data_IF_183589360634
#
_entry.id   IF_183589360634
#
_cell.length_a   1.000
_cell.length_b   1.000
_cell.length_c   1.000
_cell.angle_alpha   90.00
_cell.angle_beta   90.00
_cell.angle_gamma   90.00
#
_symmetry.space_group_name_H-M   'P 1'
#
loop_
_entity.id
_entity.type
_entity.pdbx_description
1 polymer ?
#
# COMPACT_ATOMS: atom_id res chain seq x y z
N UNK A 1 0.65 7.18 23.60
CA UNK A 1 1.34 8.09 22.37
C UNK A 1 0.96 6.95 21.31
N UNK A 2 0.92 7.76 19.90
CA UNK A 2 0.01 7.25 18.78
C UNK A 2 1.12 7.31 17.98
N UNK A 3 1.70 5.94 17.37
CA UNK A 3 2.60 5.81 16.09
C UNK A 3 2.14 5.93 15.00
N UNK A 4 2.76 7.13 13.70
CA UNK A 4 2.46 6.78 12.18
C UNK A 4 3.12 6.13 11.31
N UNK A 5 2.73 5.63 10.68
CA UNK A 5 3.42 4.79 9.74
C UNK A 5 3.20 5.35 7.96
N UNK A 6 3.80 5.89 6.91
CA UNK A 6 3.04 5.68 5.92
C UNK A 6 3.93 4.02 5.03
N UNK A 7 3.05 3.17 4.29
CA UNK A 7 3.78 1.90 4.04
C UNK A 7 3.48 2.53 2.65
N UNK A 8 4.04 1.73 1.74
CA UNK A 8 3.67 1.97 0.09
C UNK A 8 4.90 0.91 -0.25
N UNK A 9 4.95 -0.21 -1.34
CA UNK A 9 5.49 -0.83 -1.74
C UNK A 9 5.37 -2.40 -1.34
N UNK A 10 5.39 -3.42 -1.74
CA UNK A 10 5.44 -4.64 -1.27
C UNK A 10 6.68 -5.23 -0.29
N UNK A 11 7.42 -4.61 -0.01
CA UNK A 11 8.15 -4.74 1.19
C UNK A 11 7.73 -5.15 2.28
N UNK A 12 7.95 -6.35 3.62
CA UNK A 12 8.05 -6.04 4.84
C UNK A 12 8.34 -4.48 5.60
N UNK A 13 7.76 -4.14 6.35
CA UNK A 13 8.10 -3.02 7.01
C UNK A 13 7.60 -3.72 8.23
N UNK A 14 8.97 -3.11 9.81
CA UNK A 14 8.33 -3.39 11.12
C UNK A 14 7.99 -1.57 12.09
N UNK A 15 6.54 -1.80 12.16
CA UNK A 15 5.61 -0.93 13.09
C UNK A 15 6.43 -0.84 14.62
N UNK A 16 6.77 -1.94 14.82
CA UNK A 16 7.44 -1.69 15.90
C UNK A 16 8.30 -3.01 16.54
N UNK A 17 10.11 -2.34 16.89
CA UNK A 17 10.60 -3.22 17.55
C UNK A 17 10.78 -4.01 18.61
N UNK A 18 10.75 -5.40 18.56
CA UNK A 18 10.98 -6.40 19.45
C UNK A 18 11.62 -5.06 21.11
N UNK A 19 10.65 -5.51 21.57
CA UNK A 19 11.26 -4.86 23.33
C UNK A 19 10.95 -3.19 23.56
N UNK A 20 10.32 -2.26 22.68
CA UNK A 20 9.77 -1.15 22.48
C UNK A 20 9.19 -1.06 23.60
N UNK A 21 8.79 -1.73 24.63
CA UNK A 21 7.57 -1.58 25.76
C UNK A 21 6.44 -1.12 25.74
N UNK A 22 5.93 -1.20 24.29
CA UNK A 22 4.67 -0.43 23.87
C UNK A 22 3.37 -1.25 24.23
N UNK A 23 2.48 -0.71 24.72
CA UNK A 23 0.74 -1.75 24.82
C UNK A 23 0.13 -1.04 23.10
N UNK A 24 0.12 -2.17 22.36
CA UNK A 24 -1.20 -1.51 21.92
C UNK A 24 -2.66 -1.37 21.98
N UNK A 25 -3.14 -0.90 21.96
CA UNK A 25 -4.97 -0.77 22.13
C UNK A 25 -5.75 -1.11 20.69
N UNK A 26 -5.14 -0.30 20.03
CA UNK A 26 -5.72 -0.07 18.26
C UNK A 26 -4.32 0.10 17.19
N UNK A 27 -5.32 -0.67 16.19
CA UNK A 27 -4.72 -0.25 15.27
C UNK A 27 -5.47 0.02 14.29
N UNK A 28 -5.36 1.35 13.65
CA UNK A 28 -5.68 1.85 12.40
C UNK A 28 -5.15 1.89 11.21
N UNK A 29 -5.76 1.21 10.06
CA UNK A 29 -5.45 0.93 8.91
C UNK A 29 -6.31 1.70 7.86
N UNK A 30 -5.46 2.43 6.69
CA UNK A 30 -6.42 3.28 6.04
C UNK A 30 -5.44 3.53 4.49
N UNK A 31 -6.27 2.60 3.77
CA UNK A 31 -5.84 2.51 1.95
C UNK A 31 -6.16 4.12 1.28
N UNK A 32 -5.45 4.77 1.79
CA UNK A 32 -5.22 6.19 1.02
C UNK A 32 -5.21 6.80 -0.87
N UNK A 33 -5.30 5.70 -1.37
CA UNK A 33 -5.04 5.03 -2.36
C UNK A 33 -6.49 5.30 -3.34
N UNK A 34 -6.59 6.18 -4.10
CA UNK A 34 -8.18 6.71 -4.96
C UNK A 34 -8.74 5.57 -5.65
N UNK A 35 -7.90 4.36 -6.21
CA UNK A 35 -8.25 3.39 -6.92
C UNK A 35 -8.07 2.18 -6.61
N UNK A 36 -6.84 1.88 -6.14
CA UNK A 36 -6.52 0.41 -5.74
C UNK A 36 -6.61 -0.23 -4.37
N UNK A 37 -7.24 -1.40 -4.76
CA UNK A 37 -7.71 -1.97 -3.18
C UNK A 37 -5.76 -2.39 -2.80
N UNK A 38 -5.97 -2.66 -1.88
CA UNK A 38 -4.92 -3.35 -0.98
C UNK A 38 -5.02 -4.58 -0.42
N UNK A 39 -3.88 -5.44 -0.35
CA UNK A 39 -4.02 -6.61 0.44
C UNK A 39 -2.89 -6.41 1.52
N UNK A 40 -3.43 -6.77 3.15
CA UNK A 40 -2.17 -6.71 4.19
C UNK A 40 -2.07 -7.63 5.17
N UNK A 41 -0.57 -8.21 5.20
CA UNK A 41 -0.90 -8.92 6.21
C UNK A 41 0.11 -8.32 7.32
N UNK A 42 -1.08 -8.24 8.38
CA UNK A 42 -0.26 -7.84 10.08
C UNK A 42 0.25 -9.02 10.63
N UNK A 43 1.28 -8.97 11.06
CA UNK A 43 1.62 -10.11 11.94
C UNK A 43 2.53 -9.84 13.15
N UNK A 44 2.57 -10.78 13.78
CA UNK A 44 3.41 -10.52 15.34
C UNK A 44 5.15 -11.09 14.71
N UNK A 45 6.24 -11.14 14.87
CA UNK A 45 7.09 -11.97 14.76
C UNK A 45 8.26 -12.66 15.65
N UNK A 46 8.12 -13.46 16.14
CA UNK A 46 9.75 -13.46 17.31
C UNK A 46 11.14 -13.93 16.61
N UNK A 47 11.76 -13.45 16.22
CA UNK A 47 12.41 -13.96 15.71
C UNK A 47 13.13 -14.56 14.66
N UNK A 48 13.61 -16.06 14.87
CA UNK A 48 13.81 -16.48 13.83
C UNK A 48 11.83 -17.96 13.83
N UNK A 49 11.35 -17.87 15.23
CA UNK A 49 10.84 -18.83 15.49
C UNK A 49 9.26 -18.55 14.68
N UNK A 50 8.81 -18.08 13.55
CA UNK A 50 7.78 -18.06 12.89
C UNK A 50 6.95 -16.94 13.17
N UNK A 51 6.20 -16.19 11.84
CA UNK A 51 5.06 -15.42 12.15
C UNK A 51 4.21 -15.76 12.48
N UNK A 52 2.82 -14.91 13.40
CA UNK A 52 1.64 -15.12 13.89
C UNK A 52 1.00 -14.00 13.59
N UNK A 53 0.34 -14.16 12.33
CA UNK A 53 -0.64 -13.22 11.40
C UNK A 53 -2.18 -12.87 12.34
N UNK A 54 -2.11 -11.48 12.92
CA UNK A 54 -3.02 -10.78 13.23
C UNK A 54 -4.28 -10.85 12.00
N UNK A 55 -3.35 -10.29 10.67
CA UNK A 55 -4.37 -10.27 9.66
C UNK A 55 -3.22 -11.24 8.83
N UNK A 56 -4.11 -11.95 7.67
CA UNK A 56 -3.62 -12.11 6.56
C UNK A 56 -4.26 -12.23 5.44
N UNK A 57 -3.77 -11.66 4.19
CA UNK A 57 -4.51 -11.21 2.98
C UNK A 57 -5.95 -10.59 3.29
N UNK A 58 -5.81 -9.48 4.16
CA UNK A 58 -6.89 -8.73 4.36
C UNK A 58 -7.01 -7.31 3.22
N UNK A 59 -8.22 -8.02 2.43
CA UNK A 59 -8.44 -6.51 1.72
C UNK A 59 -9.31 -5.46 2.02
N UNK A 60 -8.78 -4.32 1.60
CA UNK A 60 -8.88 -2.82 2.38
C UNK A 60 -9.35 -2.20 0.67
N UNK A 61 -10.60 -1.97 0.54
CA UNK A 61 -10.87 -1.05 -0.84
C UNK A 61 -9.42 0.13 -0.50
N UNK A 62 -10.11 0.76 -1.81
CA UNK A 62 -9.26 2.28 -1.87
C UNK A 62 -10.07 3.32 -1.51
N UNK A 63 -9.28 4.26 -0.33
CA UNK A 63 -10.51 5.00 0.35
C UNK A 63 -10.84 4.67 1.64
N UNK A 64 -10.64 3.45 2.04
CA UNK A 64 -11.20 2.72 2.95
C UNK A 64 -10.10 2.90 4.45
N UNK A 65 -10.80 2.80 5.53
CA UNK A 65 -10.02 2.99 7.03
C UNK A 65 -11.07 2.00 7.55
N UNK A 66 -10.07 0.63 8.38
CA UNK A 66 -10.11 0.32 8.94
C UNK A 66 -9.25 0.24 10.26
N UNK A 67 -10.04 -0.36 11.84
CA UNK A 67 -9.56 -0.20 13.04
C UNK A 67 -9.70 -1.69 13.43
N UNK A 68 -8.72 -2.22 14.30
CA UNK A 68 -8.74 -3.39 14.86
C UNK A 68 -8.06 -2.57 16.61
N UNK A 69 -8.56 -3.08 17.60
CA UNK A 69 -8.85 -2.99 18.44
C UNK A 69 -8.52 -4.38 19.12
N UNK A 70 -7.45 -3.75 20.27
CA UNK A 70 -6.41 -4.96 20.49
C UNK A 70 -5.74 -5.00 21.91
N UNK A 71 -5.17 -5.90 22.63
CA UNK A 71 -4.31 -5.66 23.58
C UNK A 71 -3.60 -6.41 23.59
N UNK A 72 -1.90 -5.90 23.71
CA UNK A 72 -0.81 -6.69 23.90
C UNK A 72 0.20 -5.42 23.65
N UNK A 73 1.20 -6.38 24.58
CA UNK A 73 2.46 -5.38 24.97
C UNK A 73 3.71 -6.28 24.25
N UNK A 74 4.70 -5.57 24.05
CA UNK A 74 5.92 -6.14 23.62
C UNK A 74 6.84 -5.71 24.13
N UNK A 75 6.69 -5.73 25.37
CA UNK A 75 7.65 -5.69 26.71
C UNK A 75 8.96 -6.64 26.88
N UNK A 76 8.62 -7.66 26.39
CA UNK A 76 9.62 -8.65 26.88
C UNK A 76 10.68 -9.23 25.71
N UNK A 77 10.96 -8.20 24.76
CA UNK A 77 12.13 -8.27 24.13
C UNK A 77 11.94 -9.68 23.20
N UNK A 78 10.72 -10.00 22.62
CA UNK A 78 10.23 -11.25 22.37
C UNK A 78 9.58 -11.46 20.50
N UNK A 79 8.66 -10.37 20.59
CA UNK A 79 8.62 -10.22 19.22
C UNK A 79 8.04 -8.93 18.71
N UNK A 80 8.46 -8.68 17.37
CA UNK A 80 7.93 -7.36 16.81
C UNK A 80 6.98 -7.41 15.95
N UNK A 81 6.30 -6.04 16.00
CA UNK A 81 5.19 -6.04 14.64
C UNK A 81 5.18 -5.72 13.09
N UNK A 82 4.99 -6.34 12.25
CA UNK A 82 5.04 -6.02 10.74
C UNK A 82 4.06 -6.05 10.04
N UNK A 83 3.92 -5.42 9.22
CA UNK A 83 2.64 -5.01 8.14
C UNK A 83 3.69 -5.66 6.44
N UNK A 84 2.95 -6.21 6.01
CA UNK A 84 3.28 -6.15 4.37
C UNK A 84 2.28 -5.86 2.94
N UNK A 85 2.07 -5.45 2.55
CA UNK A 85 1.17 -4.77 1.58
C UNK A 85 1.55 -5.84 0.37
N UNK A 86 0.48 -6.28 -0.25
CA UNK A 86 0.08 -6.95 -1.68
C UNK A 86 -0.90 -6.06 -2.27
N UNK A 87 0.15 -5.32 -3.46
CA UNK A 87 -0.72 -4.68 -4.22
C UNK A 87 -1.37 -5.20 -5.17
N UNK A 88 -2.76 -4.71 -5.18
CA UNK A 88 -3.84 -5.74 -6.42
C UNK A 88 -3.43 -5.51 -7.20
N UNK A 89 -3.97 -6.47 -8.39
CA UNK A 89 -3.35 -6.65 -9.82
C UNK A 89 -3.44 -5.44 -10.62
N UNK A 90 -2.86 -4.97 -11.67
CA UNK A 90 -3.24 -3.81 -12.26
C UNK A 90 -4.82 -4.04 -12.71
N UNK A 91 -5.33 -2.78 -12.56
CA UNK A 91 -6.64 -2.39 -12.83
C UNK A 91 -6.72 -1.81 -14.27
N UNK A 92 -7.78 -1.49 -14.82
CA UNK A 92 -8.05 -0.86 -16.59
C UNK A 92 -8.24 0.50 -16.13
N UNK A 93 -7.83 1.58 -16.74
CA UNK A 93 -8.03 2.98 -16.68
C UNK A 93 -9.24 3.64 -17.44
N UNK A 94 -9.71 4.43 -17.29
CA UNK A 94 -10.47 4.72 -18.10
C UNK A 94 -10.27 5.69 -19.58
N UNK A 95 -10.70 5.38 -20.68
CA UNK A 95 -10.22 5.67 -21.69
C UNK A 95 -9.60 5.06 -22.56
N UNK A 96 -8.88 5.59 -23.48
CA UNK A 96 -7.51 4.71 -24.20
C UNK A 96 -6.27 5.89 -24.72
N UNK A 97 -5.09 5.85 -24.54
CA UNK A 97 -3.32 5.98 -24.73
C UNK A 97 -2.74 5.85 -26.08
N UNK A 98 -2.63 7.01 -26.86
CA UNK A 98 -1.18 6.48 -27.78
C UNK A 98 0.10 7.03 -27.75
N UNK A 99 0.65 6.28 -26.50
CA UNK A 99 2.19 6.39 -26.85
C UNK A 99 3.01 6.26 -27.94
N UNK A 100 3.78 7.36 -28.24
CA UNK A 100 4.52 7.13 -29.32
C UNK A 100 5.83 6.77 -28.59
N UNK A 101 6.34 5.95 -29.02
CA UNK A 101 8.00 5.31 -28.54
C UNK A 101 9.25 5.65 -28.13
N UNK A 102 9.36 6.90 -28.30
CA UNK A 102 10.10 8.49 -28.18
C UNK A 102 9.94 9.29 -26.95
N UNK A 103 8.36 9.18 -26.61
CA UNK A 103 7.89 10.53 -26.00
C UNK A 103 8.06 10.33 -24.38
N UNK A 104 8.73 11.24 -23.96
CA UNK A 104 7.97 11.01 -22.27
C UNK A 104 6.28 11.33 -21.82
N UNK A 105 5.52 11.93 -22.87
CA UNK A 105 4.31 12.51 -22.94
C UNK A 105 3.47 11.69 -23.73
N UNK A 106 2.60 10.88 -22.47
CA UNK A 106 1.51 10.19 -23.11
C UNK A 106 0.23 10.86 -23.17
N UNK A 107 -0.40 10.90 -24.73
CA UNK A 107 -1.91 11.75 -24.82
C UNK A 107 -2.58 10.68 -24.22
N UNK A 108 -3.61 11.12 -23.63
CA UNK A 108 -5.39 10.03 -23.79
C UNK A 108 -6.11 10.64 -24.43
N UNK A 109 -7.26 9.93 -24.71
CA UNK A 109 -8.47 10.21 -25.16
C UNK A 109 -9.23 9.64 -24.57
N UNK A 110 -10.23 10.56 -23.64
CA UNK A 110 -11.35 10.01 -22.92
C UNK A 110 -11.16 9.44 -21.24
N UNK A 111 -10.08 9.69 -21.36
CA UNK A 111 -9.06 9.41 -20.14
C UNK A 111 -9.62 10.25 -18.99
N UNK A 112 -9.58 9.48 -17.88
CA UNK A 112 -9.80 10.81 -16.36
C UNK A 112 -8.45 10.43 -15.67
N UNK A 113 -7.21 10.69 -16.25
CA UNK A 113 -6.04 10.71 -15.39
C UNK A 113 -5.76 11.96 -13.99
N UNK A 114 -6.35 12.51 -14.05
CA UNK A 114 -6.35 13.55 -13.19
C UNK A 114 -6.86 13.00 -11.76
N UNK A 115 -7.83 12.22 -11.50
CA UNK A 115 -9.13 11.55 -11.11
C UNK A 115 -8.28 9.83 -10.42
N UNK A 116 -7.85 9.40 -11.88
CA UNK A 116 -7.65 7.81 -11.60
C UNK A 116 -6.09 7.78 -11.33
N UNK A 117 -5.28 8.43 -11.39
CA UNK A 117 -3.21 8.50 -11.32
C UNK A 117 -3.03 9.53 -10.59
N UNK A 118 -2.13 8.87 -9.39
CA UNK A 118 -1.24 9.98 -9.01
C UNK A 118 -0.13 9.79 -9.61
N UNK A 119 0.66 10.87 -9.14
CA UNK A 119 2.59 10.93 -9.41
C UNK A 119 3.24 9.65 -8.53
N UNK A 120 3.81 8.84 -8.96
CA UNK A 120 4.73 7.80 -8.34
C UNK A 120 3.83 6.69 -8.29
N UNK A 121 2.80 6.56 -9.63
CA UNK A 121 1.86 5.36 -9.71
C UNK A 121 2.93 4.49 -11.24
N UNK A 122 3.02 3.71 -11.43
CA UNK A 122 3.32 2.81 -12.75
C UNK A 122 2.12 2.52 -13.19
N UNK A 123 2.26 3.00 -14.56
CA UNK A 123 1.68 2.32 -16.20
C UNK A 123 2.40 1.41 -16.88
N UNK A 124 1.37 0.60 -17.15
CA UNK A 124 2.27 -0.60 -17.83
C UNK A 124 1.17 -0.26 -19.33
N UNK A 125 2.00 -0.12 -20.39
CA UNK A 125 1.24 -0.02 -21.57
C UNK A 125 2.13 -1.38 -22.46
N UNK A 126 1.64 -2.09 -23.59
CA UNK A 126 2.40 -3.42 -23.96
C UNK A 126 3.31 -3.68 -24.04
N UNK A 127 3.61 -4.21 -22.32
CA UNK A 127 4.60 -5.26 -21.20
C UNK A 127 5.93 -4.08 -20.92
N UNK A 128 5.47 -2.95 -21.40
CA UNK A 128 6.46 -1.63 -21.01
C UNK A 128 5.90 -0.81 -19.78
N UNK A 129 6.57 -0.90 -18.59
CA UNK A 129 6.08 -0.48 -17.27
C UNK A 129 7.16 1.17 -16.96
N UNK A 130 5.95 2.49 -16.85
CA UNK A 130 6.85 3.50 -16.40
C UNK A 130 6.11 4.14 -15.34
N UNK A 131 7.00 4.90 -14.60
CA UNK A 131 6.84 5.78 -13.27
C UNK A 131 5.98 6.83 -13.81
N UNK A 132 4.75 7.27 -13.38
CA UNK A 132 3.99 8.67 -13.72
C UNK A 132 4.93 9.72 -12.65
N UNK A 133 5.41 10.69 -13.61
CA UNK A 133 6.31 11.71 -13.29
C UNK A 133 5.47 13.17 -13.05
N UNK A 134 4.31 13.15 -13.73
CA UNK A 134 3.68 14.15 -13.84
C UNK A 134 2.31 13.89 -14.39
N UNK A 135 1.11 15.00 -13.96
CA UNK A 135 -0.27 14.43 -14.66
C UNK A 135 -0.70 15.65 -15.15
N UNK A 136 -0.72 16.46 -16.23
CA UNK A 136 -1.01 17.86 -16.54
C UNK A 136 -2.42 17.87 -16.93
N UNK A 137 -3.10 17.21 -17.75
CA UNK A 137 -4.28 17.36 -18.10
C UNK A 137 -5.09 15.51 -18.01
N UNK A 138 -6.30 15.57 -18.68
CA UNK A 138 -6.90 14.27 -19.04
C UNK A 138 -6.99 14.01 -19.96
N UNK A 139 -6.15 14.72 -21.08
CA UNK A 139 -5.91 14.13 -22.58
C UNK A 139 -4.44 14.27 -22.93
#
# INVERSE_FOLDING_TARGET
>A
MARHHNISGELTQELLAAGDDVKVTSISLANVHKLKPVSIDLFIQKGVKGRFYLFKNLSLPAGVSYVYNTSFNNKANEFGLYIKLTEADTFTLTGSINPTGTNTTVPGSGTAFLSELSIGDEITVTGETRTINAITSNT
#
